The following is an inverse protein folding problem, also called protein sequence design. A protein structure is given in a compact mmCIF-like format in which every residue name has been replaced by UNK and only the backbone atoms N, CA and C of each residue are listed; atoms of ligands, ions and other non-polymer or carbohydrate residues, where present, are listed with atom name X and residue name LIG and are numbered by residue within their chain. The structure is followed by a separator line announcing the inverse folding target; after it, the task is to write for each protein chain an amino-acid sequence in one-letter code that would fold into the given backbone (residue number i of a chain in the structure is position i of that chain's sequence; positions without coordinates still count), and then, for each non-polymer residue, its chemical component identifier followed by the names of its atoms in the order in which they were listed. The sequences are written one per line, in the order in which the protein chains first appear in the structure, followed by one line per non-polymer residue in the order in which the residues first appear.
data_IF_343624246837
#
_entry.id   IF_343624246837
#
_cell.length_a   1.000
_cell.length_b   1.000
_cell.length_c   1.000
_cell.angle_alpha   90.00
_cell.angle_beta   90.00
_cell.angle_gamma   90.00
#
_symmetry.space_group_name_H-M   'P 1'
#
loop_
_entity.id
_entity.type
_entity.pdbx_description
1 polymer ?
#
# COMPACT_ATOMS: atom_id res chain seq x y z
N UNK A 1 -5.94 -20.24 -6.19
CA UNK A 1 -4.48 -20.19 -6.45
C UNK A 1 -3.68 -18.77 -6.46
N UNK A 2 -2.89 -18.64 -6.10
CA UNK A 2 -1.97 -17.63 -5.93
C UNK A 2 -0.52 -17.93 -6.99
N UNK A 3 -0.54 -17.04 -7.82
CA UNK A 3 0.77 -17.37 -8.80
C UNK A 3 1.99 -16.11 -8.13
N UNK A 4 3.01 -15.91 -7.92
CA UNK A 4 4.11 -14.93 -7.84
C UNK A 4 5.11 -15.25 -8.53
N UNK A 5 5.47 -14.36 -9.62
CA UNK A 5 6.43 -14.73 -10.45
C UNK A 5 7.77 -13.17 -9.79
N UNK A 6 9.08 -13.56 -9.21
CA UNK A 6 9.78 -12.53 -9.09
C UNK A 6 10.81 -11.84 -10.00
N UNK A 7 10.52 -10.98 -10.46
CA UNK A 7 11.60 -10.02 -11.64
C UNK A 7 12.35 -9.11 -10.25
N UNK A 8 14.12 -9.26 -10.67
CA UNK A 8 14.82 -8.07 -10.13
C UNK A 8 15.95 -7.49 -11.15
N UNK A 9 15.55 -5.73 -11.12
CA UNK A 9 16.17 -5.41 -12.18
C UNK A 9 17.76 -5.77 -12.13
N UNK A 10 18.25 -6.35 -10.52
CA UNK A 10 19.94 -6.12 -10.51
C UNK A 10 20.78 -6.92 -11.32
N UNK A 11 20.57 -7.36 -12.63
CA UNK A 11 20.87 -8.20 -13.70
C UNK A 11 21.08 -8.44 -15.43
N UNK A 12 21.85 -8.46 -15.94
CA UNK A 12 21.87 -8.51 -17.16
C UNK A 12 21.15 -9.42 -17.62
N UNK A 13 19.49 -9.75 -17.78
CA UNK A 13 18.62 -10.36 -17.87
C UNK A 13 17.64 -10.35 -16.84
N UNK A 14 16.27 -11.19 -17.29
CA UNK A 14 15.32 -11.30 -16.31
C UNK A 14 15.46 -12.35 -15.63
N UNK A 15 16.21 -12.47 -14.81
CA UNK A 15 15.96 -13.56 -14.32
C UNK A 15 14.55 -14.19 -13.50
N UNK A 16 13.91 -15.70 -13.98
CA UNK A 16 12.68 -16.02 -13.93
C UNK A 16 13.08 -17.17 -12.17
N UNK A 17 12.43 -16.68 -11.63
CA UNK A 17 12.44 -17.47 -10.85
C UNK A 17 10.69 -17.91 -10.18
N UNK A 18 10.37 -19.23 -10.07
CA UNK A 18 9.14 -19.89 -10.36
C UNK A 18 8.77 -20.35 -8.95
N UNK A 19 8.11 -19.74 -8.26
CA UNK A 19 7.15 -20.96 -7.09
C UNK A 19 5.81 -20.77 -6.88
N UNK A 20 5.79 -22.15 -7.03
CA UNK A 20 4.89 -22.74 -7.54
C UNK A 20 3.96 -23.24 -6.30
N UNK A 21 3.84 -22.59 -4.87
CA UNK A 21 3.12 -22.98 -3.89
C UNK A 21 1.89 -23.19 -4.04
N UNK A 22 1.33 -24.40 -4.15
CA UNK A 22 0.02 -25.02 -3.86
C UNK A 22 -0.45 -24.76 -2.35
N UNK A 23 -0.66 -23.11 -2.11
CA UNK A 23 -1.39 -22.78 -0.41
C UNK A 23 -2.79 -22.11 -1.47
N UNK A 24 -3.79 -23.08 -0.56
CA UNK A 24 -4.82 -22.68 -0.51
C UNK A 24 -5.36 -21.31 1.15
N UNK A 25 -4.91 -20.62 0.35
CA UNK A 25 -5.87 -19.13 1.54
C UNK A 25 -7.23 -19.62 1.99
N UNK A 26 -6.48 -20.74 3.06
CA UNK A 26 -8.41 -21.08 4.11
C UNK A 26 -8.96 -19.81 4.77
N UNK A 27 -9.89 -19.38 3.53
CA UNK A 27 -10.74 -18.07 4.44
C UNK A 27 -11.85 -19.48 4.69
N UNK A 28 -12.14 -18.88 6.04
CA UNK A 28 -13.19 -20.24 6.74
C UNK A 28 -14.00 -20.77 6.38
N UNK A 29 -14.39 -21.86 5.82
CA UNK A 29 -15.63 -22.23 5.88
C UNK A 29 -15.29 -24.24 5.36
N UNK A 30 -14.66 -25.11 6.38
CA UNK A 30 -14.75 -26.59 6.27
C UNK A 30 -15.26 -26.67 7.59
N UNK A 31 -16.64 -26.76 7.68
CA UNK A 31 -17.45 -28.07 8.27
C UNK A 31 -17.85 -28.93 8.05
N UNK A 32 -16.72 -29.69 8.24
CA UNK A 32 -16.71 -31.11 8.34
C UNK A 32 -18.00 -31.92 8.53
N UNK A 33 -18.27 -32.74 8.03
CA UNK A 33 -19.78 -33.72 8.77
C UNK A 33 -19.38 -34.83 9.84
N UNK A 34 -19.19 -35.01 10.85
CA UNK A 34 -19.22 -35.40 11.33
C UNK A 34 -20.56 -36.19 12.09
N UNK A 35 -20.75 -37.72 12.40
CA UNK A 35 -21.56 -38.67 12.61
C UNK A 35 -22.40 -38.23 13.54
N UNK A 36 -23.94 -38.33 13.59
CA UNK A 36 -24.61 -38.54 14.50
C UNK A 36 -24.44 -39.44 15.79
N UNK A 37 -24.29 -39.28 17.00
CA UNK A 37 -24.78 -40.17 17.82
C UNK A 37 -25.43 -39.19 19.38
N UNK A 38 -25.97 -39.84 19.80
CA UNK A 38 -27.22 -39.40 20.78
C UNK A 38 -27.17 -39.08 21.85
N UNK A 39 -28.09 -38.08 22.40
CA UNK A 39 -28.54 -37.55 23.86
C UNK A 39 -27.71 -37.78 25.06
N UNK A 40 -26.90 -36.67 26.05
CA UNK A 40 -27.59 -36.87 27.17
C UNK A 40 -27.70 -35.22 27.34
N UNK A 41 -28.33 -34.42 28.47
CA UNK A 41 -28.40 -33.26 28.87
C UNK A 41 -27.06 -32.68 30.10
N UNK A 42 -27.03 -31.58 29.72
CA UNK A 42 -26.39 -30.85 30.46
C UNK A 42 -25.36 -29.63 30.36
N UNK A 43 -25.66 -28.72 30.75
CA UNK A 43 -25.10 -26.91 30.77
C UNK A 43 -24.10 -26.83 29.59
N UNK A 44 -24.24 -26.08 29.16
CA UNK A 44 -22.78 -26.02 28.22
C UNK A 44 -23.03 -24.22 28.67
N UNK A 45 -21.74 -24.31 29.64
CA UNK A 45 -21.12 -22.77 29.19
C UNK A 45 -20.52 -23.00 28.09
N UNK A 46 -21.21 -21.35 27.24
CA UNK A 46 -20.45 -21.10 25.85
C UNK A 46 -18.58 -20.67 26.37
N UNK A 47 -17.91 -21.86 25.74
CA UNK A 47 -16.35 -21.62 25.84
C UNK A 47 -16.16 -20.55 24.56
N UNK A 48 -15.76 -19.49 24.19
CA UNK A 48 -15.64 -18.89 23.14
C UNK A 48 -14.42 -19.50 23.27
N UNK A 49 -14.07 -20.67 22.08
CA UNK A 49 -12.64 -21.27 21.46
C UNK A 49 -12.19 -20.32 20.93
N UNK A 50 -11.65 -19.27 21.16
CA UNK A 50 -10.67 -18.44 20.61
C UNK A 50 -9.37 -19.10 19.47
N UNK A 51 -9.81 -19.34 18.55
CA UNK A 51 -8.54 -20.23 17.86
C UNK A 51 -7.73 -19.23 17.68
N UNK A 52 -6.66 -19.73 17.89
CA UNK A 52 -5.83 -19.52 17.16
C UNK A 52 -5.32 -19.90 16.12
N UNK A 53 -4.84 -19.21 15.29
CA UNK A 53 -4.40 -20.68 13.69
C UNK A 53 -3.22 -20.82 14.26
N UNK A 54 -2.79 -22.12 14.15
CA UNK A 54 -1.03 -22.50 14.36
C UNK A 54 -0.44 -21.78 13.06
N UNK A 55 0.72 -21.01 13.72
CA UNK A 55 1.25 -19.95 12.75
C UNK A 55 2.16 -21.05 11.84
N UNK A 56 1.98 -22.14 10.35
CA UNK A 56 2.94 -22.33 9.37
C UNK A 56 3.36 -21.04 9.17
N UNK A 57 4.20 -20.70 9.57
CA UNK A 57 5.25 -19.94 8.86
C UNK A 57 5.84 -20.41 7.49
N UNK A 58 4.23 -19.60 6.37
CA UNK A 58 4.63 -18.91 4.86
C UNK A 58 5.87 -18.66 4.94
N UNK A 59 7.23 -19.14 5.33
CA UNK A 59 8.71 -18.63 4.22
C UNK A 59 8.37 -18.85 3.14
N UNK A 60 7.83 -17.99 2.07
CA UNK A 60 7.88 -17.94 0.84
C UNK A 60 9.52 -17.68 0.55
N UNK A 61 10.03 -18.63 -0.46
CA UNK A 61 11.01 -18.27 -1.40
C UNK A 61 11.63 -16.96 -1.66
N UNK A 62 11.79 -16.36 0.25
CA UNK A 62 12.70 -14.99 0.26
C UNK A 62 14.05 -15.23 -0.11
N UNK A 63 13.84 -14.85 -1.95
CA UNK A 63 15.97 -14.91 -1.77
C UNK A 63 16.30 -14.05 -0.83
N UNK A 64 17.06 -14.99 0.23
CA UNK A 64 17.22 -14.47 1.31
C UNK A 64 18.04 -13.03 1.17
N UNK A 65 16.94 -12.25 2.26
CA UNK A 65 17.35 -10.90 1.94
C UNK A 65 18.09 -10.25 2.55
N UNK A 66 18.72 -9.17 1.61
CA UNK A 66 20.07 -8.59 2.76
C UNK A 66 19.86 -8.30 3.68
N UNK A 67 19.90 -9.01 5.00
CA UNK A 67 19.50 -8.66 6.32
C UNK A 67 20.80 -7.66 7.18
N UNK A 68 20.78 -6.26 6.03
CA UNK A 68 20.85 -5.53 6.81
C UNK A 68 19.92 -4.84 7.72
N UNK A 69 20.08 -4.73 9.00
CA UNK A 69 18.97 -4.33 10.05
C UNK A 69 18.41 -3.20 10.04
N UNK A 70 19.60 -2.22 8.77
CA UNK A 70 19.31 -1.04 8.71
C UNK A 70 18.79 -0.59 7.45
N UNK A 71 18.42 -1.57 6.57
CA UNK A 71 17.70 -0.97 5.41
C UNK A 71 15.59 -1.19 5.60
N UNK A 72 15.15 -0.40 5.10
CA UNK A 72 13.43 -0.33 4.82
C UNK A 72 13.38 -0.60 3.15
N UNK A 73 12.22 -1.39 3.17
CA UNK A 73 11.82 -1.75 1.74
C UNK A 73 11.12 -0.51 1.46
N UNK A 74 10.88 -0.41 0.45
CA UNK A 74 9.47 0.72 0.30
C UNK A 74 8.29 -0.25 -0.32
N UNK A 75 6.75 -1.06 0.35
CA UNK A 75 6.33 -1.36 -0.67
C UNK A 75 5.28 -1.21 -1.43
N UNK A 76 5.07 -1.26 -2.26
CA UNK A 76 3.58 -0.83 -3.03
C UNK A 76 3.02 -1.92 -3.84
N UNK A 77 2.05 -0.99 -4.41
CA UNK A 77 0.97 -2.17 -5.79
C UNK A 77 0.19 -1.51 -6.63
N UNK A 78 0.94 -2.00 -7.99
CA UNK A 78 -0.02 -1.47 -8.66
C UNK A 78 -0.80 -2.24 -10.10
N UNK A 79 -2.28 -1.81 -10.28
CA UNK A 79 -2.55 -2.83 -11.49
C UNK A 79 -1.50 -2.41 -12.72
N UNK A 80 -1.70 -3.73 -13.66
CA UNK A 80 -1.58 -3.64 -15.08
C UNK A 80 -1.12 -2.01 -15.88
N UNK A 81 -2.61 -1.77 -15.50
CA UNK A 81 -3.00 -0.20 -16.00
C UNK A 81 -2.03 0.95 -15.37
N UNK A 82 -2.57 1.27 -13.92
CA UNK A 82 -1.75 2.06 -13.30
C UNK A 82 0.12 2.21 -13.32
N UNK A 83 0.27 0.88 -13.49
CA UNK A 83 2.17 0.84 -13.98
C UNK A 83 1.95 0.98 -15.40
N UNK A 84 1.35 1.13 -16.38
CA UNK A 84 1.58 1.59 -17.23
C UNK A 84 1.55 2.87 -17.79
N UNK A 85 0.07 3.81 -16.76
CA UNK A 85 0.12 4.59 -17.00
C UNK A 85 0.94 5.89 -15.81
N UNK A 86 1.55 5.57 -15.03
CA UNK A 86 2.25 6.47 -14.40
C UNK A 86 3.59 5.42 -13.76
N UNK A 87 4.34 5.27 -14.95
CA UNK A 87 5.72 4.82 -14.66
C UNK A 87 6.74 6.03 -14.18
N UNK A 88 6.67 7.14 -14.43
CA UNK A 88 7.36 8.20 -13.72
C UNK A 88 7.18 8.16 -12.50
N UNK A 89 5.97 8.22 -11.69
CA UNK A 89 5.63 8.31 -10.19
C UNK A 89 7.05 7.35 -9.82
N UNK A 90 6.88 6.42 -10.04
CA UNK A 90 7.80 5.08 -9.71
C UNK A 90 9.21 5.31 -9.71
N UNK A 91 9.36 5.96 -10.94
CA UNK A 91 10.98 6.58 -11.05
C UNK A 91 11.30 7.60 -10.11
N UNK A 92 10.45 8.62 -10.26
CA UNK A 92 10.52 9.49 -9.20
C UNK A 92 10.89 8.97 -7.63
N UNK A 93 9.82 8.03 -7.21
CA UNK A 93 9.93 7.09 -5.84
C UNK A 93 11.59 6.55 -6.00
N UNK A 94 12.26 6.05 -7.11
CA UNK A 94 13.51 4.90 -6.87
C UNK A 94 14.21 6.00 -6.81
N UNK A 95 14.40 7.56 -7.54
CA UNK A 95 15.28 8.12 -7.57
C UNK A 95 15.42 9.00 -6.22
N UNK A 96 14.34 9.87 -5.30
CA UNK A 96 14.31 10.14 -3.98
C UNK A 96 14.91 9.03 -3.21
N UNK A 97 14.40 7.26 -3.06
CA UNK A 97 14.91 6.99 -2.35
C UNK A 97 16.17 6.29 -2.31
N UNK A 98 16.70 6.28 -3.62
CA UNK A 98 18.20 6.29 -4.06
C UNK A 98 18.69 6.88 -3.30
N UNK A 99 18.12 8.07 -2.79
CA UNK A 99 18.82 9.07 -2.29
C UNK A 99 19.95 9.74 -2.57
N UNK A 100 19.86 9.39 -3.96
CA UNK A 100 20.91 10.17 -5.51
C UNK A 100 20.71 11.61 -5.03
N UNK A 101 21.55 11.79 -4.15
CA UNK A 101 22.20 13.34 -4.08
C UNK A 101 22.89 13.90 -4.93
N UNK A 102 21.99 14.26 -6.16
CA UNK A 102 22.73 15.31 -7.32
C UNK A 102 23.83 16.58 -6.20
N UNK A 103 24.67 16.11 -5.39
CA UNK A 103 25.69 17.10 -4.99
C UNK A 103 26.28 16.93 -6.45
N UNK A 104 26.82 17.91 -6.88
CA UNK A 104 26.92 18.78 -8.01
C UNK A 104 28.50 18.93 -7.52
N UNK A 105 29.32 18.65 -6.56
CA UNK A 105 29.99 19.12 -5.85
C UNK A 105 31.13 17.85 -6.13
N UNK A 106 31.41 17.48 -7.00
CA UNK A 106 32.56 16.64 -7.37
C UNK A 106 33.89 16.13 -6.59
N UNK A 107 33.81 16.98 -5.11
CA UNK A 107 35.36 16.99 -4.57
C UNK A 107 35.15 16.57 -2.84
N UNK A 108 34.32 16.37 -2.62
CA UNK A 108 34.62 15.16 -1.25
C UNK A 108 33.43 13.74 -1.26
N UNK A 109 34.09 12.39 -2.37
CA UNK A 109 33.61 11.65 -2.01
C UNK A 109 34.03 10.55 -1.10
N UNK A 110 33.05 11.02 0.00
CA UNK A 110 33.35 9.82 1.24
C UNK A 110 32.93 8.33 0.83
N UNK A 111 33.47 7.44 1.03
CA UNK A 111 32.77 6.14 0.96
C UNK A 111 31.85 5.47 1.22
N UNK A 112 30.95 6.24 2.30
CA UNK A 112 29.44 5.77 2.74
C UNK A 112 28.46 5.91 1.77
N UNK A 113 28.76 5.28 0.55
CA UNK A 113 27.45 4.63 0.03
C UNK A 113 26.46 3.82 0.86
N UNK A 114 25.41 5.14 1.46
CA UNK A 114 24.43 4.81 2.39
C UNK A 114 23.78 4.10 0.84
N UNK A 115 23.61 2.84 1.56
CA UNK A 115 22.90 1.90 0.67
C UNK A 115 21.85 2.07 0.36
N UNK A 116 21.11 2.35 -1.14
CA UNK A 116 20.29 2.74 -1.37
C UNK A 116 18.63 1.67 -1.24
N UNK A 117 17.61 2.02 -0.04
CA UNK A 117 16.66 0.97 0.16
C UNK A 117 15.58 0.40 -1.32
N UNK A 118 15.66 -1.20 -0.78
CA UNK A 118 14.76 -1.77 -1.70
C UNK A 118 13.62 -0.78 -2.08
N UNK A 119 12.58 -1.47 -3.37
CA UNK A 119 11.60 -1.41 -3.52
C UNK A 119 11.05 -2.29 -3.91
N UNK A 120 9.81 -3.17 -3.20
CA UNK A 120 9.00 -4.02 -3.44
C UNK A 120 7.55 -3.63 -3.72
N UNK A 121 7.64 -4.09 -5.48
CA UNK A 121 6.00 -3.61 -6.12
C UNK A 121 5.89 -5.08 -5.92
N UNK A 122 4.18 -4.80 -5.63
CA UNK A 122 3.68 -5.87 -6.64
C UNK A 122 2.69 -5.26 -7.52
N UNK A 123 2.57 -6.11 -8.81
CA UNK A 123 2.18 -5.75 -10.00
C UNK A 123 0.49 -7.13 -9.72
N UNK A 124 -0.18 -6.26 -10.04
CA UNK A 124 -1.38 -7.40 -10.41
C UNK A 124 -2.06 -7.15 -11.90
N UNK A 125 -2.47 -8.61 -12.32
CA UNK A 125 -2.72 -8.63 -13.59
C UNK A 125 -3.59 -9.89 -13.64
N UNK A 126 -4.70 -9.67 -14.99
CA UNK A 126 -5.43 -10.16 -14.96
C UNK A 126 -5.84 -11.42 -15.77
N UNK A 127 -4.31 -11.09 -16.68
CA UNK A 127 -4.20 -11.85 -17.97
C UNK A 127 -3.81 -13.38 -16.96
N UNK A 128 -4.46 -14.48 -17.79
CA UNK A 128 -4.51 -15.82 -17.37
C UNK A 128 -3.11 -15.88 -17.45
N UNK A 129 -2.12 -16.84 -16.47
CA UNK A 129 -0.79 -17.95 -16.14
C UNK A 129 -0.73 -18.50 -17.58
N UNK A 130 -1.58 -19.29 -18.28
CA UNK A 130 -1.20 -19.71 -20.06
C UNK A 130 -0.93 -18.73 -20.81
N UNK A 131 -1.41 -17.79 -20.51
CA UNK A 131 -0.98 -16.10 -21.44
C UNK A 131 -0.68 -15.29 -21.08
N UNK A 132 0.93 -15.31 -20.49
CA UNK A 132 1.58 -14.55 -20.21
C UNK A 132 1.95 -13.75 -20.41
N UNK A 133 2.06 -13.35 -22.45
CA UNK A 133 2.51 -12.76 -23.51
C UNK A 133 1.27 -11.45 -23.56
N UNK A 134 1.28 -10.67 -22.43
CA UNK A 134 0.35 -9.51 -22.50
C UNK A 134 1.59 -8.79 -22.78
N UNK A 135 1.73 -8.26 -24.16
CA UNK A 135 2.81 -7.29 -24.61
C UNK A 135 2.89 -5.94 -23.93
N UNK A 136 1.96 -5.47 -23.30
CA UNK A 136 1.89 -4.00 -22.88
C UNK A 136 2.62 -4.23 -21.13
N UNK A 137 2.18 -5.18 -20.49
CA UNK A 137 2.99 -5.77 -18.91
C UNK A 137 4.15 -5.58 -19.08
N UNK A 138 4.58 -7.04 -20.33
CA UNK A 138 5.95 -7.13 -20.65
C UNK A 138 7.01 -5.57 -21.11
N UNK A 139 6.34 -5.06 -21.77
CA UNK A 139 7.10 -4.17 -22.24
C UNK A 139 7.36 -2.80 -21.45
N UNK A 140 5.83 -2.86 -20.33
CA UNK A 140 5.94 -1.95 -18.78
C UNK A 140 7.56 -2.25 -18.37
N UNK A 141 7.31 -3.44 -17.88
CA UNK A 141 8.93 -4.73 -17.33
C UNK A 141 9.83 -3.98 -17.59
N UNK A 142 10.35 -4.39 -19.16
CA UNK A 142 11.00 -3.89 -20.20
C UNK A 142 11.51 -2.02 -19.99
N UNK A 143 10.88 -1.42 -19.95
CA UNK A 143 10.87 0.17 -19.64
C UNK A 143 11.19 -0.32 -18.21
N UNK A 144 11.14 -0.13 -16.97
CA UNK A 144 11.47 -0.37 -15.64
C UNK A 144 12.97 -0.52 -15.51
N UNK A 145 13.32 -1.93 -16.15
CA UNK A 145 14.51 -2.54 -16.12
C UNK A 145 15.11 -1.59 -16.53
N UNK A 146 15.14 -0.67 -17.68
CA UNK A 146 16.12 0.52 -18.15
C UNK A 146 15.99 2.03 -17.51
N UNK A 147 15.01 1.95 -16.81
CA UNK A 147 15.27 3.53 -15.97
C UNK A 147 16.33 3.63 -15.01
N UNK A 148 16.80 4.66 -14.85
CA UNK A 148 17.97 4.81 -13.25
C UNK A 148 17.36 4.97 -12.55
N UNK A 149 17.80 5.07 -11.21
CA UNK A 149 17.05 5.18 -9.80
C UNK A 149 16.28 4.25 -9.56
N UNK A 150 15.76 2.83 -10.52
CA UNK A 150 15.48 1.69 -10.10
C UNK A 150 16.20 0.59 -9.60
N UNK A 151 17.67 0.54 -9.58
CA UNK A 151 18.36 -0.47 -9.37
C UNK A 151 18.24 -1.46 -8.44
N UNK A 152 17.77 -1.27 -7.32
CA UNK A 152 16.85 -2.16 -6.17
C UNK A 152 15.89 -2.44 -6.32
N UNK A 153 14.81 -2.22 -7.49
CA UNK A 153 13.42 -2.77 -7.95
C UNK A 153 13.05 -4.00 -8.35
N UNK A 154 12.42 -4.77 -7.34
CA UNK A 154 11.91 -5.88 -7.17
C UNK A 154 10.87 -5.93 -7.32
N UNK A 155 10.16 -6.64 -8.87
CA UNK A 155 8.76 -6.82 -9.10
C UNK A 155 8.56 -8.08 -8.97
N UNK A 156 7.12 -8.03 -8.50
CA UNK A 156 6.63 -9.35 -8.12
C UNK A 156 5.04 -9.43 -9.01
N UNK A 157 4.93 -10.20 -9.07
CA UNK A 157 3.61 -10.34 -10.80
C UNK A 157 2.61 -11.34 -9.16
N UNK A 158 1.16 -10.42 -9.67
CA UNK A 158 0.40 -11.10 -8.87
C UNK A 158 -0.39 -12.05 -9.92
N UNK A 159 -1.10 -12.97 -10.19
CA UNK A 159 -1.97 -13.34 -11.08
C UNK A 159 -3.39 -13.14 -10.30
N UNK A 160 -4.50 -12.39 -10.90
CA UNK A 160 -5.51 -12.52 -10.24
C UNK A 160 -6.47 -13.20 -11.19
N UNK A 161 -7.57 -13.95 -10.82
CA UNK A 161 -8.54 -14.64 -11.33
C UNK A 161 -9.48 -13.48 -11.41
N UNK A 162 -9.73 -13.57 -13.18
CA UNK A 162 -11.05 -12.48 -13.39
C UNK A 162 -12.68 -12.94 -13.12
N UNK A 163 -12.58 -14.18 -12.52
CA UNK A 163 -13.77 -14.68 -12.33
C UNK A 163 -14.19 -14.03 -10.84
N UNK A 164 -13.04 -13.61 -10.12
CA UNK A 164 -13.11 -12.64 -8.56
C UNK A 164 -13.44 -11.24 -9.14
N UNK A 165 -14.20 -10.26 -8.98
CA UNK A 165 -14.24 -9.17 -9.57
C UNK A 165 -13.50 -8.09 -8.59
N UNK A 166 -13.30 -8.32 -7.15
CA UNK A 166 -12.91 -7.77 -6.68
C UNK A 166 -11.76 -8.63 -5.30
N UNK A 167 -10.45 -7.60 -4.80
CA UNK A 167 -9.53 -8.18 -3.81
C UNK A 167 -9.13 -6.97 -3.21
N UNK A 168 -9.01 -7.18 -1.90
CA UNK A 168 -8.84 -5.92 -0.92
C UNK A 168 -7.69 -4.99 -1.08
N UNK A 169 -7.74 -4.27 -1.52
CA UNK A 169 -6.36 -3.19 -1.26
C UNK A 169 -5.16 -3.76 -0.35
N UNK A 170 -6.11 -3.65 0.94
CA UNK A 170 -5.28 -4.22 2.27
C UNK A 170 -4.73 -5.57 1.66
N UNK A 171 -5.04 -6.30 0.87
CA UNK A 171 -4.82 -8.19 1.21
C UNK A 171 -2.96 -7.64 -0.23
N UNK A 172 -3.37 -6.49 -1.09
CA UNK A 172 -2.22 -6.44 -1.89
C UNK A 172 -1.12 -5.79 -0.95
N UNK A 173 -0.81 -4.90 -0.41
CA UNK A 173 0.04 -4.55 0.40
C UNK A 173 0.31 -5.14 1.33
N UNK A 174 -0.37 -6.21 2.28
CA UNK A 174 0.01 -7.39 2.78
C UNK A 174 1.01 -8.01 2.39
N UNK A 175 0.45 -8.24 0.78
CA UNK A 175 1.46 -9.10 0.12
C UNK A 175 2.62 -8.85 -0.10
N UNK A 176 2.73 -7.32 -0.40
CA UNK A 176 3.94 -6.41 -1.18
C UNK A 176 4.92 -6.27 0.08
N UNK A 177 4.16 -6.25 1.10
CA UNK A 177 5.12 -6.55 2.88
C UNK A 177 5.76 -7.53 3.24
N UNK A 178 4.90 -8.79 3.04
CA UNK A 178 5.46 -10.40 2.52
C UNK A 178 6.33 -10.42 2.01
N UNK A 179 6.46 -10.03 0.42
CA UNK A 179 7.78 -10.35 -0.41
C UNK A 179 9.22 -9.49 -0.38
N UNK A 180 8.85 -8.51 0.68
CA UNK A 180 9.76 -7.36 0.97
C UNK A 180 11.03 -7.96 1.35
N UNK A 181 12.22 -7.53 1.00
CA UNK A 181 13.80 -8.03 1.35
C UNK A 181 14.30 -7.47 2.50
N UNK A 182 13.59 -6.70 3.17
CA UNK A 182 14.18 -5.80 4.12
C UNK A 182 13.44 -6.46 5.69
N UNK A 183 13.78 -6.10 6.59
CA UNK A 183 13.06 -6.57 8.33
C UNK A 183 12.09 -5.28 8.83
N UNK A 184 11.92 -4.06 7.98
CA UNK A 184 11.25 -3.11 8.11
C UNK A 184 10.96 -2.98 6.78
N UNK A 185 9.69 -2.11 6.71
CA UNK A 185 8.77 -1.72 5.39
C UNK A 185 8.23 -0.27 5.24
N UNK A 186 8.13 0.47 4.61
CA UNK A 186 7.10 1.65 4.19
C UNK A 186 6.30 1.13 3.56
N UNK A 187 5.07 0.93 4.00
CA UNK A 187 3.58 0.95 3.35
C UNK A 187 3.33 2.08 2.49
N UNK A 188 3.41 1.98 1.09
CA UNK A 188 3.22 3.06 0.39
C UNK A 188 1.65 2.96 -0.29
N UNK A 189 0.75 3.32 0.33
CA UNK A 189 -0.57 2.75 0.09
C UNK A 189 -1.31 3.57 -1.31
N UNK A 190 -0.66 4.95 -1.66
CA UNK A 190 -0.88 5.66 -2.72
C UNK A 190 -0.82 5.47 -4.03
N UNK A 191 0.17 4.00 -4.45
CA UNK A 191 1.31 3.51 -5.11
C UNK A 191 2.05 4.70 -5.34
N UNK A 192 2.22 4.80 -6.78
CA UNK A 192 3.58 5.83 -7.24
C UNK A 192 3.27 6.98 -7.15
N UNK A 193 1.93 7.63 -7.74
CA UNK A 193 1.69 9.02 -7.75
C UNK A 193 1.84 9.89 -6.23
N UNK A 194 1.41 8.96 -5.17
CA UNK A 194 1.84 9.72 -3.84
C UNK A 194 3.20 9.90 -3.72
N UNK A 195 4.30 10.37 -4.38
CA UNK A 195 5.84 10.53 -3.94
C UNK A 195 5.90 11.78 -2.75
N UNK A 196 6.77 11.13 -1.58
CA UNK A 196 7.12 12.44 -0.56
C UNK A 196 7.85 13.32 -0.96
N UNK A 197 8.40 14.67 -0.67
CA UNK A 197 9.07 15.68 -0.95
C UNK A 197 10.46 14.90 -0.51
N UNK A 198 11.68 15.87 -1.18
CA UNK A 198 13.34 15.35 -0.93
C UNK A 198 13.58 15.53 0.79
N UNK A 199 14.48 14.63 0.94
CA UNK A 199 15.08 14.15 2.49
C UNK A 199 13.95 13.52 3.54
N UNK A 200 12.75 13.27 3.12
CA UNK A 200 12.60 11.95 3.96
C UNK A 200 13.01 10.56 4.04
N UNK A 201 14.14 10.35 3.24
CA UNK A 201 15.08 9.27 3.43
C UNK A 201 15.97 9.52 5.20
N UNK A 202 17.21 10.73 4.48
CA UNK A 202 17.38 10.28 6.09
C UNK A 202 16.61 11.04 7.15
N UNK A 203 15.99 11.13 7.41
CA UNK A 203 15.29 11.09 8.27
C UNK A 203 15.00 10.17 9.13
N UNK A 204 13.91 9.10 7.87
CA UNK A 204 13.92 7.50 7.88
C UNK A 204 14.72 6.39 8.56
N UNK A 205 16.20 6.99 7.67
CA UNK A 205 17.43 6.20 7.99
C UNK A 205 17.93 6.69 9.49
N UNK A 206 17.54 7.89 9.74
CA UNK A 206 17.94 8.37 11.42
C UNK A 206 16.77 7.56 12.21
N UNK A 207 15.97 7.42 11.99
CA UNK A 207 14.76 6.75 13.17
C UNK A 207 14.80 5.16 13.09
N UNK A 208 15.61 4.61 12.06
CA UNK A 208 15.76 2.99 11.92
C UNK A 208 16.91 2.47 13.12
N UNK A 209 17.78 4.01 13.41
CA UNK A 209 18.21 3.43 15.22
C UNK A 209 17.73 4.02 16.29
N UNK A 210 16.48 4.48 16.55
CA UNK A 210 15.61 4.30 17.49
C UNK A 210 14.83 3.17 17.16
N UNK A 211 14.56 2.00 18.33
CA UNK A 211 13.58 1.47 18.44
C UNK A 211 12.49 1.33 17.83
N UNK A 212 12.51 -0.01 16.96
CA UNK A 212 11.26 -0.23 15.71
C UNK A 212 9.97 -0.87 16.57
N UNK A 213 9.62 -1.10 17.52
CA UNK A 213 8.97 -1.29 17.90
C UNK A 213 7.23 -0.84 18.07
N UNK A 214 7.19 0.29 17.62
CA UNK A 214 6.24 1.05 17.56
C UNK A 214 5.93 1.47 16.11
N UNK A 215 4.61 1.78 15.50
CA UNK A 215 4.25 1.24 13.59
C UNK A 215 4.79 3.10 14.09
N UNK A 216 5.43 3.66 12.88
CA UNK A 216 5.25 4.72 12.34
C UNK A 216 4.91 5.42 11.08
N UNK A 217 4.34 6.91 11.19
CA UNK A 217 4.32 7.14 10.04
C UNK A 217 4.76 8.32 9.60
N UNK A 218 4.79 8.61 8.51
CA UNK A 218 5.45 9.73 7.36
C UNK A 218 4.36 10.85 7.68
N UNK A 219 4.72 12.09 8.36
CA UNK A 219 3.68 12.84 8.23
C UNK A 219 4.09 14.06 8.80
N UNK A 220 3.95 15.19 8.22
CA UNK A 220 4.67 17.08 8.89
C UNK A 220 4.04 17.25 9.71
N UNK A 221 2.78 16.84 10.31
CA UNK A 221 2.61 17.38 11.97
C UNK A 221 3.23 16.31 13.31
N UNK A 222 3.91 17.27 14.17
CA UNK A 222 4.28 16.79 15.29
C UNK A 222 3.21 16.38 16.52
N UNK A 223 2.01 16.72 16.18
CA UNK A 223 1.02 16.31 16.74
C UNK A 223 0.04 14.93 15.72
N UNK A 224 0.15 14.03 16.44
CA UNK A 224 -0.95 12.92 16.10
C UNK A 224 -1.96 13.28 16.52
N UNK A 225 -3.38 13.64 15.36
CA UNK A 225 -4.74 13.05 16.03
C UNK A 225 -5.35 12.03 14.97
N UNK A 226 -6.29 11.05 15.21
CA UNK A 226 -7.08 10.56 14.06
C UNK A 226 -7.94 11.20 13.63
N UNK A 227 -8.65 11.49 12.91
CA UNK A 227 -8.25 10.71 11.36
C UNK A 227 -7.63 11.44 11.17
N UNK A 228 -6.10 10.48 10.72
CA UNK A 228 -4.83 10.62 9.78
C UNK A 228 -5.23 11.14 8.43
N UNK A 229 -4.18 11.95 7.80
CA UNK A 229 -4.72 12.18 6.50
C UNK A 229 -4.46 10.93 5.39
N UNK A 230 -5.58 10.91 4.35
CA UNK A 230 -5.26 9.56 3.50
C UNK A 230 -4.42 9.46 2.75
N UNK A 231 -4.24 8.11 2.45
CA UNK A 231 -3.12 7.61 2.26
C UNK A 231 -1.65 7.70 2.57
N UNK A 232 -1.88 8.07 3.64
CA UNK A 232 -0.09 8.42 4.94
C UNK A 232 0.29 7.20 4.77
N UNK A 233 1.79 6.85 4.50
CA UNK A 233 2.57 6.20 4.80
C UNK A 233 2.82 4.95 5.66
N UNK A 234 2.96 3.94 6.02
CA UNK A 234 3.54 3.74 7.33
C UNK A 234 4.47 2.40 7.45
N UNK A 235 4.98 2.77 8.35
CA UNK A 235 6.59 2.73 8.65
C UNK A 235 6.09 1.34 9.64
N UNK A 236 6.83 -0.14 9.45
CA UNK A 236 6.46 -1.06 10.51
C UNK A 236 7.87 -2.17 9.98
N UNK A 237 8.20 -2.79 10.93
CA UNK A 237 8.10 -4.56 10.96
C UNK A 237 7.58 -5.52 9.99
N UNK A 238 8.58 -5.89 9.21
CA UNK A 238 8.09 -6.66 7.99
C UNK A 238 7.12 -7.59 9.02
N UNK A 239 8.03 -8.39 9.84
CA UNK A 239 7.35 -9.17 10.87
C UNK A 239 6.48 -9.13 11.99
N UNK A 240 5.94 -7.68 11.95
CA UNK A 240 5.10 -7.70 13.01
C UNK A 240 3.71 -8.19 12.91
N UNK A 241 3.58 -8.38 14.49
CA UNK A 241 2.15 -9.03 14.36
C UNK A 241 0.92 -8.12 13.44
N UNK A 242 1.21 -6.96 13.47
CA UNK A 242 -0.28 -6.33 12.90
C UNK A 242 -0.18 -6.05 11.38
N UNK A 243 -1.49 -6.04 10.76
CA UNK A 243 -1.60 -6.51 9.65
C UNK A 243 -2.80 -5.26 9.06
N UNK A 244 -2.73 -4.89 8.19
CA UNK A 244 -4.17 -4.54 7.67
C UNK A 244 -5.14 -5.55 7.36
N UNK A 245 -5.96 -5.19 8.26
CA UNK A 245 -7.25 -6.22 8.03
C UNK A 245 -7.57 -6.14 6.82
N UNK A 246 -8.85 -7.27 6.01
CA UNK A 246 -9.43 -7.56 4.70
C UNK A 246 -10.99 -7.48 5.43
N UNK A 247 -11.07 -6.24 5.79
CA UNK A 247 -12.51 -6.10 6.07
C UNK A 247 -13.35 -5.24 5.53
N UNK A 248 -14.73 -6.35 5.00
CA UNK A 248 -15.52 -6.15 4.09
C UNK A 248 -15.92 -5.80 2.90
N UNK A 249 -15.68 -6.87 2.36
CA UNK A 249 -15.57 -6.85 0.35
C UNK A 249 -16.26 -5.98 -0.15
N UNK A 250 -17.30 -4.99 0.06
CA UNK A 250 -17.88 -3.55 -0.05
C UNK A 250 -16.78 -2.90 -0.60
N UNK A 251 -15.88 -2.11 0.36
CA UNK A 251 -14.75 -1.05 0.16
C UNK A 251 -13.86 -1.62 -1.11
N UNK A 252 -13.87 -0.93 -2.30
CA UNK A 252 -13.26 -1.36 -3.87
C UNK A 252 -12.53 -0.29 -3.55
N UNK A 253 -12.40 1.20 -3.03
CA UNK A 253 -11.48 1.90 -3.25
C UNK A 253 -10.38 2.02 -2.16
N UNK A 254 -9.02 2.51 -2.92
CA UNK A 254 -7.89 2.08 -2.02
C UNK A 254 -7.97 3.73 -0.94
N UNK A 255 -8.51 3.99 -1.06
CA UNK A 255 -8.33 5.33 0.01
C UNK A 255 -8.84 4.85 1.54
N UNK A 256 -10.28 4.44 1.49
CA UNK A 256 -11.60 3.94 2.41
C UNK A 256 -10.59 2.55 3.27
N UNK A 257 -10.12 1.57 2.31
CA UNK A 257 -9.94 1.03 2.59
C UNK A 257 -8.20 0.57 3.12
N UNK A 258 -7.58 1.78 3.12
CA UNK A 258 -5.85 2.37 3.87
C UNK A 258 -6.60 3.00 5.14
N UNK A 259 -8.03 3.74 5.35
CA UNK A 259 -7.63 4.54 6.42
C UNK A 259 -8.52 3.60 7.57
N UNK A 260 -9.11 2.45 6.93
CA UNK A 260 -9.60 1.47 8.28
C UNK A 260 -8.37 0.52 8.35
N UNK A 261 -7.37 0.43 7.72
CA UNK A 261 -5.96 -0.28 8.14
C UNK A 261 -5.15 0.73 9.10
N UNK A 262 -4.98 2.05 8.57
CA UNK A 262 -4.71 3.11 9.89
C UNK A 262 -5.52 3.06 10.97
N UNK A 263 -6.59 2.77 11.31
CA UNK A 263 -7.46 2.75 11.97
C UNK A 263 -7.65 1.67 13.24
N UNK A 264 -7.19 0.46 12.42
CA UNK A 264 -6.80 -0.59 13.26
C UNK A 264 -5.50 -0.81 13.69
N UNK A 265 -4.65 -0.48 13.09
CA UNK A 265 -3.08 0.16 13.52
C UNK A 265 -3.32 0.87 15.34
N UNK A 266 -3.98 2.41 14.73
CA UNK A 266 -4.32 3.08 15.61
C UNK A 266 -5.02 2.34 16.76
N UNK A 267 -5.97 1.61 16.90
CA UNK A 267 -6.50 1.26 18.04
C UNK A 267 -5.87 -0.24 18.36
N UNK A 268 -4.87 -0.51 17.76
CA UNK A 268 -4.35 -1.63 18.18
C UNK A 268 -2.92 -1.05 18.54
N UNK A 269 -2.38 -0.43 18.77
CA UNK A 269 -1.09 0.45 19.49
C UNK A 269 -1.45 2.01 20.47
N UNK A 270 -3.07 1.55 20.65
CA UNK A 270 -3.98 2.55 21.87
C UNK A 270 -3.25 4.15 21.17
N UNK A 271 -3.33 4.31 20.08
CA UNK A 271 -3.06 6.06 19.17
C UNK A 271 -1.47 6.13 19.40
N UNK A 272 -0.51 4.79 19.78
CA UNK A 272 1.13 5.35 20.05
C UNK A 272 1.41 4.84 18.04
N UNK A 273 1.64 5.74 17.66
CA UNK A 273 2.79 6.05 16.46
C UNK A 273 3.66 7.48 17.02
N UNK A 274 4.80 6.68 16.38
CA UNK A 274 5.80 7.84 16.13
C UNK A 274 6.01 8.49 14.48
N UNK A 275 6.44 9.40 14.20
CA UNK A 275 6.22 10.60 13.29
C UNK A 275 7.60 10.70 12.86
N UNK A 276 7.66 9.99 11.92
CA UNK A 276 9.01 10.68 10.91
C UNK A 276 8.26 11.54 10.30
N UNK A 277 9.37 12.93 10.35
CA UNK A 277 8.68 14.30 9.67
C UNK A 277 9.48 13.97 8.23
N UNK A 278 8.25 13.98 7.24
CA UNK A 278 8.29 13.87 5.70
C UNK A 278 7.37 14.83 5.25
N UNK A 279 8.09 15.73 4.56
CA UNK A 279 7.47 16.98 3.78
C UNK A 279 6.62 15.98 3.18
N UNK A 280 5.38 15.54 2.88
CA UNK A 280 4.72 14.78 1.95
C UNK A 280 3.86 16.28 1.75
N UNK A 281 3.50 16.27 0.31
CA UNK A 281 2.45 17.62 -0.33
C UNK A 281 1.34 16.93 0.41
N UNK A 282 0.47 17.92 1.26
CA UNK A 282 -0.27 17.81 1.53
C UNK A 282 -1.46 18.00 -0.31
N UNK A 283 -1.46 17.12 -0.49
CA UNK A 283 -2.39 16.75 -1.75
C UNK A 283 -3.83 18.28 -1.37
N UNK A 284 -3.29 19.08 -2.11
CA UNK A 284 -4.69 20.08 -1.88
C UNK A 284 -5.83 19.15 -2.22
N UNK A 285 -6.34 18.69 -1.29
CA UNK A 285 -8.02 17.97 -1.46
C UNK A 285 -8.56 19.46 -1.72
N UNK A 286 -8.99 19.38 -2.61
CA UNK A 286 -10.27 20.61 -2.98
C UNK A 286 -11.13 21.01 -1.78
N UNK A 287 -10.81 21.48 -1.07
CA UNK A 287 -12.30 21.99 -0.37
C UNK A 287 -12.36 23.11 -1.39
N UNK A 288 -13.36 22.48 -2.17
CA UNK A 288 -14.32 23.43 -2.54
C UNK A 288 -15.04 23.90 -1.35
N UNK A 289 -14.25 25.19 -0.81
CA UNK A 289 -14.49 26.07 -0.71
C UNK A 289 -16.03 26.32 -1.09
N UNK A 290 -17.04 25.25 -0.59
CA UNK A 290 -18.77 25.81 -0.64
C UNK A 290 -18.95 27.60 -0.11
N UNK A 291 -18.85 28.32 -1.06
CA UNK A 291 -19.13 29.61 -0.76
C UNK A 291 -20.44 29.19 -0.27
N UNK A 292 -20.68 29.37 0.78
CA UNK A 292 -22.00 29.67 1.52
C UNK A 292 -22.85 31.28 1.16
N UNK A 293 -23.56 30.41 -0.19
CA UNK A 293 -24.19 31.72 -0.86
C UNK A 293 -25.03 32.34 0.07
N UNK A 294 -24.81 33.24 0.76
CA UNK A 294 -25.78 33.94 1.28
C UNK A 294 -26.89 34.33 0.69
N UNK A 295 -28.08 33.35 0.54
CA UNK A 295 -29.40 33.89 -0.29
C UNK A 295 -30.07 35.54 0.32
N UNK A 296 -29.47 35.97 0.03
CA UNK A 296 -30.00 37.29 0.60
C UNK A 296 -31.28 37.29 -0.23
N UNK A 297 -32.66 36.79 0.71
CA UNK A 297 -34.26 36.96 -0.04
C UNK A 297 -33.86 38.69 0.06
N UNK A 298 -33.83 38.96 -1.65
CA UNK A 298 -34.66 40.41 -1.77
C UNK A 298 -35.50 40.43 -1.19
N UNK A 299 -36.64 41.59 -0.88
CA UNK A 299 -38.14 42.10 -0.53
C UNK A 299 -38.55 42.49 -2.16
N UNK A 300 -39.22 41.45 -2.89
CA UNK A 300 -39.80 42.12 -4.13
C UNK A 300 -40.59 43.06 -4.04
N UNK A 301 -40.32 44.46 -4.61
CA UNK A 301 -41.18 45.37 -4.55
C UNK A 301 -42.35 45.23 -5.66
N UNK A 302 -43.69 45.19 -4.51
CA UNK A 302 -45.11 45.58 -5.69
C UNK A 302 -45.25 47.23 -6.64
N UNK A 303 -44.77 46.67 -7.42
CA UNK A 303 -44.92 47.95 -8.26
C UNK A 303 -46.14 47.33 -9.32
N UNK A 304 -47.24 48.06 -8.53
CA UNK A 304 -49.03 47.87 -9.83
C UNK A 304 -48.72 48.43 -10.98
N UNK A 305 -49.47 47.80 -11.99
CA UNK A 305 -48.95 48.18 -13.49
C UNK A 305 -50.16 47.29 -14.03
N UNK A 306 -51.47 47.60 -13.57
CA UNK A 306 -52.65 47.88 -14.13
C UNK A 306 -53.03 48.02 -15.64
N UNK A 307 -52.65 47.68 -16.87
CA UNK A 307 -53.21 48.30 -17.90
C UNK A 307 -53.69 47.48 -19.16
N UNK A 308 -54.88 47.82 -18.84
CA UNK A 308 -56.77 47.19 -19.60
C UNK A 308 -55.87 47.39 -21.27
N UNK A 309 -55.64 46.75 -22.16
CA UNK A 309 -56.41 46.39 -23.28
C UNK A 309 -56.56 45.45 -23.98
N UNK A 310 -57.82 44.72 -24.18
CA UNK A 310 -57.93 44.30 -25.84
C UNK A 310 -59.62 44.17 -25.63
N UNK A 311 -59.62 45.16 -27.62
CA UNK A 311 -60.90 45.44 -28.20
C UNK A 311 -60.68 44.41 -29.10
N UNK A 312 -61.86 43.37 -29.41
CA UNK A 312 -62.63 42.87 -30.56
C UNK A 312 -61.83 43.05 -31.65
#
# INVERSE_FOLDING_TARGET
MVYVRVFSTNGPGIIESESSERHSWCCGSCIDTLPATSLSDGLKTSRSILYQPESHYLQPGALPGIKTNQSISVCMWADESELAADMSGLVQWGVQWDGMHVTTSCLFQTNNRLATGPISLLVTTQVSKSVFSNPVLIESLKRLQRQRGLASLSVHILHINTTHKTYSPNALINAARLLASTSHVLLAPGGHSSVPFNHFRDEIMMWTKSSLSVPSILHNTTSLKYPLPALTPLLVSRDSSFWCPERFFYLTDRVSTWNECLWQFWLTTEGKFSVVRSAIPTQKTGEQTLSESEVRVHPSRLDDGFTQHNTL
#
